data_IF_967455359643
#
_entry.id   IF_967455359643
#
_cell.length_a   1.000
_cell.length_b   1.000
_cell.length_c   1.000
_cell.angle_alpha   90.00
_cell.angle_beta   90.00
_cell.angle_gamma   90.00
#
_symmetry.space_group_name_H-M   'P 1'
#
loop_
_entity.id
_entity.type
_entity.pdbx_description
1 polymer ?
#
# COMPACT_ATOMS: atom_id res chain seq x y z
N UNK A 1 4.84 -12.76 -13.06
CA UNK A 1 3.41 -12.18 -12.82
C UNK A 1 3.47 -10.77 -13.33
N UNK A 2 4.00 -9.85 -12.47
CA UNK A 2 4.52 -8.77 -12.41
C UNK A 2 4.23 -8.01 -13.33
N UNK A 3 5.46 -8.50 -14.28
CA UNK A 3 5.82 -8.10 -15.90
C UNK A 3 4.98 -8.58 -16.75
N UNK A 4 4.26 -9.38 -16.58
CA UNK A 4 3.23 -9.91 -17.20
C UNK A 4 1.90 -9.44 -17.35
N UNK A 5 1.58 -8.90 -16.04
CA UNK A 5 0.18 -8.03 -15.61
C UNK A 5 0.81 -6.96 -16.97
N UNK A 6 1.92 -6.38 -16.57
CA UNK A 6 1.96 -5.14 -16.98
C UNK A 6 2.14 -4.91 -18.78
N UNK A 7 2.39 -5.87 -19.14
CA UNK A 7 2.59 -5.73 -20.74
C UNK A 7 1.28 -6.60 -21.20
N UNK A 8 0.58 -7.29 -20.85
CA UNK A 8 -0.44 -7.98 -21.25
C UNK A 8 -1.75 -7.13 -21.03
N UNK A 9 -1.92 -5.91 -20.32
CA UNK A 9 -3.00 -5.01 -19.68
C UNK A 9 -2.75 -3.60 -19.26
N UNK A 10 -1.46 -3.65 -19.47
CA UNK A 10 -1.09 -1.81 -18.95
C UNK A 10 -1.19 -1.83 -17.71
N UNK A 11 -0.79 -2.57 -16.97
CA UNK A 11 -1.08 -2.51 -15.47
C UNK A 11 -0.37 -1.59 -14.93
N UNK A 12 -0.21 -0.39 -14.33
CA UNK A 12 1.12 0.74 -13.41
C UNK A 12 0.90 0.09 -12.11
N UNK A 13 0.01 -0.84 -11.57
CA UNK A 13 0.08 -0.92 -10.48
C UNK A 13 -0.14 -2.38 -9.93
N UNK A 14 -0.05 -3.78 -9.00
CA UNK A 14 -0.78 -4.74 -8.35
C UNK A 14 -1.10 -4.19 -6.90
N UNK A 15 -2.11 -4.45 -6.84
CA UNK A 15 -2.80 -4.59 -5.27
C UNK A 15 -3.70 -5.33 -5.36
N UNK A 16 -4.69 -5.63 -3.72
CA UNK A 16 -5.76 -6.85 -3.70
C UNK A 16 -6.46 -6.61 -3.12
N UNK A 17 -6.97 -5.16 -2.35
CA UNK A 17 -7.97 -5.06 -1.68
C UNK A 17 -9.26 -3.76 -2.34
N UNK A 18 -8.39 -3.15 -3.23
CA UNK A 18 -9.15 -1.96 -4.13
C UNK A 18 -10.22 -2.22 -4.51
N UNK A 19 -9.95 -2.96 -5.19
CA UNK A 19 -11.12 -3.46 -6.02
C UNK A 19 -12.47 -3.64 -5.10
N UNK A 20 -12.26 -4.53 -4.13
CA UNK A 20 -13.58 -4.97 -3.19
C UNK A 20 -13.93 -4.02 -2.49
N UNK A 21 -13.29 -3.26 -2.11
CA UNK A 21 -13.42 -1.78 -1.46
C UNK A 21 -14.09 -1.01 -2.04
N UNK A 22 -13.84 -0.41 -3.72
CA UNK A 22 -14.50 0.15 -4.45
C UNK A 22 -16.08 -0.16 -4.79
N UNK A 23 -16.10 -1.24 -5.20
CA UNK A 23 -16.76 -2.14 -5.47
C UNK A 23 -18.41 -1.90 -4.50
N UNK A 24 -17.97 -2.06 -2.92
CA UNK A 24 -18.89 -1.99 -2.01
C UNK A 24 -19.32 -0.23 -1.75
N UNK A 25 -17.76 0.27 -2.00
CA UNK A 25 -18.21 1.73 -2.05
C UNK A 25 -19.37 2.54 -3.29
N UNK A 26 -18.76 1.75 -4.20
CA UNK A 26 -19.86 2.23 -5.36
C UNK A 26 -21.42 1.53 -5.11
N UNK A 27 -21.79 0.40 -4.63
CA UNK A 27 -23.02 -0.12 -3.85
C UNK A 27 -23.85 0.76 -3.46
N UNK A 28 -22.77 1.64 -2.42
CA UNK A 28 -23.31 2.32 -1.37
C UNK A 28 -23.66 4.23 -1.62
N UNK A 29 -22.84 4.39 -2.81
CA UNK A 29 -22.82 6.01 -2.80
C UNK A 29 -21.87 6.15 -2.32
N UNK A 30 -20.97 5.66 -1.70
CA UNK A 30 -19.73 6.27 -1.71
C UNK A 30 -18.51 6.61 -2.09
N UNK A 31 -18.24 8.17 -2.10
CA UNK A 31 -17.34 8.43 -3.01
C UNK A 31 -15.54 7.68 -2.55
N UNK A 32 -15.18 7.20 -3.73
CA UNK A 32 -14.09 6.46 -2.78
C UNK A 32 -12.98 6.78 -4.22
N UNK A 33 -12.15 6.97 -3.57
CA UNK A 33 -10.22 7.15 -3.80
C UNK A 33 -9.44 6.15 -3.46
N UNK A 34 -8.67 5.33 -4.19
CA UNK A 34 -7.55 4.83 -3.79
C UNK A 34 -5.52 5.50 -4.22
N UNK A 35 -4.91 5.36 -3.00
CA UNK A 35 -3.71 6.20 -2.95
C UNK A 35 -3.17 5.22 -2.82
N UNK A 36 -1.87 5.26 -3.92
CA UNK A 36 -1.26 3.86 -3.40
C UNK A 36 0.11 4.27 -3.32
N UNK A 37 1.55 3.81 -2.86
CA UNK A 37 3.15 4.30 -2.59
C UNK A 37 3.16 2.85 -3.12
N UNK A 38 4.37 2.95 -3.80
CA UNK A 38 4.68 2.10 -4.64
C UNK A 38 6.00 1.20 -3.12
N UNK A 39 6.40 -0.58 -3.00
CA UNK A 39 7.62 -0.42 -2.24
C UNK A 39 8.24 -1.41 -2.62
N UNK A 40 7.45 -1.71 -3.80
CA UNK A 40 8.40 -2.97 -4.48
C UNK A 40 8.26 -3.14 -6.09
N UNK A 41 9.49 -2.46 -6.98
CA UNK A 41 9.32 -2.69 -8.37
C UNK A 41 8.88 -3.95 -9.18
N UNK A 42 8.80 -4.17 -10.25
CA UNK A 42 8.65 -5.91 -11.55
C UNK A 42 10.27 -5.94 -10.83
N UNK A 43 10.53 -5.12 -11.05
CA UNK A 43 12.68 -6.43 -10.90
C UNK A 43 12.78 -6.54 -9.21
N UNK A 44 11.71 -6.10 -8.41
CA UNK A 44 12.13 -6.77 -6.76
C UNK A 44 10.73 -8.03 -6.82
N UNK A 45 11.87 -8.84 -6.35
CA UNK A 45 11.68 -10.27 -6.23
C UNK A 45 11.39 -10.51 -4.60
N UNK A 46 10.15 -10.48 -3.65
CA UNK A 46 10.20 -10.88 -2.88
C UNK A 46 10.77 -12.02 -2.17
N UNK A 47 11.98 -12.85 -2.12
CA UNK A 47 12.32 -13.65 -1.88
C UNK A 47 11.21 -15.01 -1.85
N UNK A 48 11.33 -16.27 -2.06
CA UNK A 48 10.21 -16.90 -2.40
C UNK A 48 9.64 -17.66 -1.02
N UNK A 49 10.80 -17.23 0.23
CA UNK A 49 10.86 -17.81 1.71
C UNK A 49 9.58 -17.12 2.44
N UNK A 50 9.52 -15.73 1.96
CA UNK A 50 9.25 -14.74 2.78
C UNK A 50 7.47 -14.42 2.09
N UNK A 51 7.02 -14.95 0.98
CA UNK A 51 5.84 -15.29 0.75
C UNK A 51 5.72 -16.77 1.11
N UNK A 52 6.04 -17.49 0.77
CA UNK A 52 6.11 -18.92 1.73
C UNK A 52 5.25 -18.49 3.03
N UNK A 53 5.88 -17.71 4.31
CA UNK A 53 5.66 -17.66 5.31
C UNK A 53 4.57 -16.40 5.70
N UNK A 54 4.39 -15.56 4.62
CA UNK A 54 3.88 -14.62 5.02
C UNK A 54 1.67 -15.37 4.61
N UNK A 55 1.86 -16.27 3.41
CA UNK A 55 0.73 -17.12 3.35
C UNK A 55 0.60 -18.09 4.46
N UNK A 56 1.63 -18.61 5.45
CA UNK A 56 1.28 -19.43 6.62
C UNK A 56 0.67 -19.03 7.56
N UNK A 57 0.78 -17.18 8.35
CA UNK A 57 1.40 -17.37 9.07
C UNK A 57 0.30 -15.77 8.86
N UNK A 58 -0.87 -16.04 8.45
CA UNK A 58 -2.05 -15.22 8.39
C UNK A 58 -2.78 -14.72 10.01
N UNK A 59 -2.45 -13.62 10.59
CA UNK A 59 -2.74 -13.13 11.63
C UNK A 59 -2.24 -13.54 12.81
N UNK A 60 -1.14 -14.27 12.70
CA UNK A 60 -0.07 -14.88 13.69
C UNK A 60 0.90 -14.20 14.37
N UNK A 61 1.18 -14.06 15.66
CA UNK A 61 1.96 -13.77 16.79
C UNK A 61 3.30 -13.17 16.47
N UNK A 62 3.75 -11.69 16.96
CA UNK A 62 4.93 -10.55 16.42
C UNK A 62 6.23 -11.67 16.08
N UNK A 63 6.14 -12.97 17.48
CA UNK A 63 7.53 -13.62 17.83
C UNK A 63 7.88 -14.67 16.81
N UNK A 64 6.39 -15.23 16.44
CA UNK A 64 6.61 -16.09 14.96
C UNK A 64 7.04 -16.08 13.77
N UNK A 65 6.86 -14.82 13.61
CA UNK A 65 7.49 -13.92 12.26
C UNK A 65 9.21 -13.93 12.61
N UNK A 66 9.55 -13.22 13.83
CA UNK A 66 11.08 -12.76 14.03
C UNK A 66 11.78 -14.08 13.86
N UNK A 67 11.57 -15.39 14.65
CA UNK A 67 12.27 -16.70 14.88
C UNK A 67 13.24 -17.32 13.58
N UNK A 68 12.55 -16.92 12.53
CA UNK A 68 12.68 -18.08 10.95
C UNK A 68 14.15 -16.74 10.34
N UNK A 69 13.51 -15.85 10.57
CA UNK A 69 14.27 -14.48 10.26
C UNK A 69 15.93 -14.13 11.02
N UNK A 70 15.73 -14.49 12.17
CA UNK A 70 16.94 -14.84 13.55
C UNK A 70 17.68 -15.84 12.83
N UNK A 71 17.04 -17.21 12.45
CA UNK A 71 17.94 -18.20 12.29
C UNK A 71 18.38 -18.54 10.66
N UNK A 72 18.50 -17.54 10.26
CA UNK A 72 18.53 -16.95 8.67
C UNK A 72 18.80 -15.55 8.37
N UNK A 73 20.28 -15.33 8.90
CA UNK A 73 20.86 -13.87 8.20
C UNK A 73 21.25 -13.64 7.17
N UNK A 74 21.32 -14.21 6.02
CA UNK A 74 21.24 -13.87 4.81
C UNK A 74 19.77 -13.45 3.93
N UNK A 75 18.89 -13.27 5.23
CA UNK A 75 17.03 -12.77 4.84
C UNK A 75 17.20 -11.43 4.86
N UNK A 76 18.45 -10.82 5.67
CA UNK A 76 18.76 -9.74 6.59
C UNK A 76 18.39 -8.23 5.35
N UNK A 77 19.14 -8.81 5.02
CA UNK A 77 20.06 -7.34 3.46
C UNK A 77 18.51 -7.00 2.51
N UNK A 78 18.09 -8.08 2.09
CA UNK A 78 16.59 -7.90 1.71
C UNK A 78 15.59 -7.37 2.63
N UNK A 79 15.03 -7.82 3.65
CA UNK A 79 13.64 -7.34 4.17
C UNK A 79 14.43 -5.75 4.94
N UNK A 80 15.89 -5.27 5.07
CA UNK A 80 16.36 -4.15 5.55
C UNK A 80 15.88 -3.19 4.25
N UNK A 81 16.10 -3.59 3.18
CA UNK A 81 16.17 -2.87 1.91
C UNK A 81 14.24 -2.69 1.59
N UNK A 82 13.14 -3.40 2.09
CA UNK A 82 12.24 -3.05 2.15
C UNK A 82 11.64 -2.71 3.19
N UNK A 83 12.41 -2.65 4.15
CA UNK A 83 12.08 -2.19 5.62
C UNK A 83 12.24 -0.16 4.99
N UNK A 84 13.58 0.08 4.24
CA UNK A 84 13.74 0.91 3.93
C UNK A 84 12.91 1.89 2.81
N UNK A 85 12.61 0.95 2.07
CA UNK A 85 11.35 1.13 0.68
C UNK A 85 10.23 1.42 1.36
N UNK A 86 9.35 0.63 2.78
CA UNK A 86 8.37 1.14 3.24
C UNK A 86 8.75 2.24 4.08
N UNK A 87 9.61 2.67 4.85
CA UNK A 87 9.87 3.87 5.24
C UNK A 87 9.20 4.86 4.24
N UNK A 88 10.14 5.06 3.19
CA UNK A 88 10.18 6.10 2.01
C UNK A 88 8.59 6.10 1.48
N UNK A 89 7.92 4.82 1.09
CA UNK A 89 6.82 4.63 0.47
C UNK A 89 5.53 5.46 1.85
N UNK A 90 5.87 5.28 3.03
CA UNK A 90 5.24 5.96 4.22
C UNK A 90 5.09 7.60 4.45
N UNK A 91 6.51 7.81 4.35
CA UNK A 91 6.40 9.27 4.53
C UNK A 91 6.22 10.08 2.76
N UNK A 92 5.84 9.62 1.62
CA UNK A 92 5.70 9.93 0.78
C UNK A 92 3.97 9.87 1.07
N UNK A 93 3.20 8.65 1.09
CA UNK A 93 1.84 8.77 1.73
C UNK A 93 1.27 9.61 2.33
N UNK A 94 2.08 9.90 3.59
CA UNK A 94 1.61 10.80 4.94
C UNK A 94 1.66 12.13 4.23
N UNK A 95 3.05 12.75 3.48
CA UNK A 95 2.74 13.93 2.84
C UNK A 95 1.75 14.06 1.75
N UNK A 96 1.39 13.08 1.03
CA UNK A 96 0.19 13.38 0.25
C UNK A 96 -1.22 13.16 1.28
N UNK A 97 -1.28 12.48 2.50
CA UNK A 97 -2.73 12.35 2.94
C UNK A 97 -2.71 13.63 3.52
N UNK A 98 -1.78 14.63 4.11
CA UNK A 98 -2.04 15.84 4.95
C UNK A 98 -2.20 16.85 3.41
N UNK A 99 -1.54 17.01 2.52
CA UNK A 99 -2.25 18.24 1.61
C UNK A 99 -3.40 17.61 1.52
N UNK A 100 -3.67 16.86 0.90
CA UNK A 100 -5.26 16.46 0.38
C UNK A 100 -6.13 16.19 1.35
N UNK A 101 -6.15 16.40 2.57
CA UNK A 101 -6.91 16.65 3.72
C UNK A 101 -7.00 18.29 4.12
N UNK A 102 -5.81 18.70 3.90
CA UNK A 102 -5.89 20.55 3.39
C UNK A 102 -6.49 21.07 3.11
N UNK A 103 -6.61 20.61 1.33
CA UNK A 103 -7.03 21.13 0.06
C UNK A 103 -8.31 20.52 0.35
N UNK A 104 -9.10 19.54 1.34
CA UNK A 104 -10.43 19.15 0.87
C UNK A 104 -11.35 20.16 2.14
N UNK A 105 -10.35 20.66 3.07
CA UNK A 105 -10.90 21.62 4.32
C UNK A 105 -11.07 23.07 3.58
N UNK A 106 -10.21 23.05 3.01
CA UNK A 106 -10.50 24.56 2.29
C UNK A 106 -11.26 24.66 1.25
N UNK A 107 -11.81 23.96 0.74
CA UNK A 107 -12.52 24.09 -0.74
C UNK A 107 -14.11 23.64 0.08
N UNK A 108 -13.88 22.70 1.18
CA UNK A 108 -15.33 22.64 2.07
C UNK A 108 -16.02 24.12 2.77
N UNK A 109 -14.64 24.90 3.57
CA UNK A 109 -14.74 26.42 3.76
C UNK A 109 -15.39 27.27 2.78
N UNK A 110 -14.64 27.57 1.57
CA UNK A 110 -15.32 28.26 0.69
C UNK A 110 -16.64 27.67 0.21
N UNK A 111 -16.82 26.66 0.02
CA UNK A 111 -18.39 26.43 -0.17
C UNK A 111 -19.81 26.91 0.37
N UNK A 112 -19.27 26.96 2.16
CA UNK A 112 -20.18 26.98 2.99
C UNK A 112 -20.20 28.63 3.44
N UNK A 113 -19.02 29.47 2.81
CA UNK A 113 -19.01 30.72 3.00
C UNK A 113 -19.95 31.42 1.53
N UNK A 114 -20.04 30.68 0.29
CA UNK A 114 -20.79 31.00 -0.93
C UNK A 114 -21.99 31.16 -0.35
N UNK A 115 -22.18 29.66 0.26
CA UNK A 115 -23.89 29.11 1.00
C UNK A 115 -24.43 30.35 1.79
N UNK A 116 -23.59 30.88 2.15
CA UNK A 116 -24.29 32.05 3.08
C UNK A 116 -24.38 33.55 2.95
N UNK A 117 -24.31 33.83 1.48
CA UNK A 117 -24.54 35.00 1.09
C UNK A 117 -25.61 35.15 -0.25
#
# INVERSE_FOLDING_TARGET
>A
DKALLGQAIGALAVEMESYWIGQVCRENNVPFLAVRAIIDTVDHQLPKYVVHYAHKMGGQSRWRQVLPVLLRPWWMPGLLRLAAASATARKSLTAFAVAFMGSYTQEAIGHAIVESE
#
